data_IF_312446669621
#
_entry.id   IF_312446669621
#
_cell.length_a   1.000
_cell.length_b   1.000
_cell.length_c   1.000
_cell.angle_alpha   90.00
_cell.angle_beta   90.00
_cell.angle_gamma   90.00
#
_symmetry.space_group_name_H-M   'P 1'
#
loop_
_entity.id
_entity.type
_entity.pdbx_description
1 polymer ?
#
# COMPACT_ATOMS: atom_id res chain seq x y z
N UNK A 1 15.99 7.09 -0.93
CA UNK A 1 15.41 6.02 0.73
C UNK A 1 16.88 7.06 1.51
N UNK A 2 17.94 6.93 0.97
CA UNK A 2 18.62 7.75 1.79
C UNK A 2 19.14 6.45 3.09
N UNK A 3 19.16 5.41 3.14
CA UNK A 3 19.58 3.95 3.50
C UNK A 3 20.79 3.52 3.43
N UNK A 4 21.90 4.43 2.87
CA UNK A 4 23.10 3.93 2.71
C UNK A 4 23.35 2.97 2.02
N UNK A 5 22.51 2.67 0.55
CA UNK A 5 22.91 2.29 -0.61
C UNK A 5 23.92 2.42 -0.98
N UNK A 6 24.96 0.98 -1.76
CA UNK A 6 25.99 1.88 -2.25
C UNK A 6 25.79 1.96 -3.84
N UNK A 7 25.69 3.12 -4.70
CA UNK A 7 25.35 2.86 -5.99
C UNK A 7 26.39 3.88 -6.53
N UNK A 8 27.36 3.15 -7.90
CA UNK A 8 28.04 3.62 -8.47
C UNK A 8 27.87 4.88 -8.88
N UNK A 9 26.99 5.77 -8.86
CA UNK A 9 27.03 7.39 -9.13
C UNK A 9 26.19 8.41 -8.12
N UNK A 10 25.67 7.73 -6.87
CA UNK A 10 24.95 8.04 -6.37
C UNK A 10 24.86 8.31 -5.12
N UNK A 11 25.54 9.07 -4.14
CA UNK A 11 25.70 9.55 -2.24
C UNK A 11 24.22 9.07 -1.92
N UNK A 12 24.08 7.76 -0.80
CA UNK A 12 22.48 7.42 -0.19
C UNK A 12 22.76 7.73 0.84
N UNK A 13 23.88 8.10 1.55
CA UNK A 13 24.38 8.40 2.83
C UNK A 13 24.10 10.27 3.51
N UNK A 14 23.31 11.45 2.71
CA UNK A 14 23.03 12.43 3.07
C UNK A 14 22.71 12.60 4.18
N UNK A 15 22.70 14.01 4.96
CA UNK A 15 22.30 14.61 6.37
C UNK A 15 20.66 14.46 6.02
N UNK A 16 19.92 14.04 6.51
CA UNK A 16 18.19 14.27 6.57
C UNK A 16 17.99 15.74 6.34
N UNK A 17 18.56 17.20 6.62
CA UNK A 17 17.88 18.32 5.85
C UNK A 17 18.72 18.06 4.16
N UNK A 18 19.70 17.93 4.41
CA UNK A 18 19.88 17.68 2.58
C UNK A 18 19.55 16.85 1.99
N UNK A 19 19.02 15.67 2.24
CA UNK A 19 17.65 15.03 1.44
C UNK A 19 15.99 15.46 1.18
N UNK A 20 15.77 16.77 2.44
CA UNK A 20 14.43 16.85 2.04
C UNK A 20 14.53 17.56 1.14
N UNK A 21 15.69 18.78 1.35
CA UNK A 21 15.81 19.75 0.33
C UNK A 21 16.13 19.44 -1.00
N UNK A 22 17.27 18.41 -0.96
CA UNK A 22 17.21 17.53 -2.12
C UNK A 22 16.22 16.96 -3.09
N UNK A 23 14.71 16.68 -1.78
CA UNK A 23 13.49 16.10 -2.73
C UNK A 23 12.51 17.09 -3.07
N UNK A 24 12.34 17.71 -2.16
CA UNK A 24 11.70 19.14 -2.12
C UNK A 24 11.94 19.50 -3.57
N UNK A 25 13.58 19.95 -4.15
CA UNK A 25 13.78 20.19 -5.39
C UNK A 25 13.17 19.31 -6.73
N UNK A 26 13.66 17.55 -6.65
CA UNK A 26 12.99 16.96 -7.82
C UNK A 26 11.43 16.53 -7.27
N UNK A 27 10.78 16.96 -6.50
CA UNK A 27 9.25 16.84 -6.29
C UNK A 27 8.40 18.23 -7.15
N UNK A 28 9.53 18.87 -6.48
CA UNK A 28 8.80 20.77 -7.36
C UNK A 28 9.48 20.62 -8.69
N UNK A 29 9.89 19.92 -9.55
CA UNK A 29 9.96 19.87 -11.06
C UNK A 29 9.09 18.82 -12.03
N UNK A 30 8.49 17.25 -10.88
CA UNK A 30 7.28 16.50 -11.21
C UNK A 30 6.37 17.42 -11.28
N UNK A 31 5.84 18.32 -9.91
CA UNK A 31 4.76 18.77 -9.89
C UNK A 31 4.50 19.69 -11.15
N UNK A 32 5.83 20.58 -11.65
CA UNK A 32 6.02 21.63 -13.15
C UNK A 32 5.29 20.86 -13.92
N UNK A 33 6.17 19.21 -14.15
CA UNK A 33 5.33 18.85 -15.69
C UNK A 33 4.37 17.73 -15.21
N UNK A 34 3.96 18.04 -14.17
CA UNK A 34 2.67 16.89 -14.13
C UNK A 34 1.43 17.67 -14.88
N UNK A 35 0.52 17.24 -15.27
CA UNK A 35 -0.42 17.36 -16.05
C UNK A 35 -1.58 18.23 -14.85
N UNK A 36 -2.63 18.86 -15.00
CA UNK A 36 -3.63 19.47 -14.09
C UNK A 36 -4.47 18.40 -13.61
N UNK A 37 -4.57 17.22 -14.46
CA UNK A 37 -5.08 16.05 -13.71
C UNK A 37 -4.60 14.68 -13.72
N UNK A 38 -2.99 15.14 -13.33
CA UNK A 38 -1.98 14.05 -13.25
C UNK A 38 -2.15 13.49 -12.09
N UNK A 39 -1.33 12.35 -11.77
CA UNK A 39 -1.31 11.53 -10.52
C UNK A 39 0.27 11.42 -10.35
N UNK A 40 0.85 11.47 -9.04
CA UNK A 40 2.75 11.57 -8.92
C UNK A 40 2.08 10.08 -7.92
N UNK A 41 2.65 9.26 -7.41
CA UNK A 41 3.19 8.16 -7.23
C UNK A 41 4.75 8.23 -6.25
N UNK A 42 4.84 7.91 -4.62
CA UNK A 42 5.87 8.24 -4.29
C UNK A 42 6.03 7.03 -3.24
N UNK A 43 7.13 5.98 -3.96
CA UNK A 43 7.50 4.61 -2.97
C UNK A 43 8.62 5.40 -1.93
N UNK A 44 8.12 5.05 -0.70
CA UNK A 44 9.37 5.35 0.48
C UNK A 44 9.54 4.48 1.45
N UNK A 45 10.45 4.50 2.21
CA UNK A 45 10.89 3.54 3.48
C UNK A 45 10.26 4.46 4.22
N UNK A 46 10.50 3.86 5.68
CA UNK A 46 9.59 4.94 7.06
C UNK A 46 10.33 5.41 7.20
N UNK A 47 11.70 5.84 6.72
CA UNK A 47 12.65 7.14 7.73
C UNK A 47 12.14 8.44 7.12
N UNK A 48 11.57 8.62 6.02
CA UNK A 48 11.48 9.99 5.53
C UNK A 48 9.27 9.89 4.85
N UNK A 49 9.20 8.67 5.64
CA UNK A 49 7.66 8.92 4.22
C UNK A 49 6.40 9.82 5.31
N UNK A 50 7.12 10.58 6.60
CA UNK A 50 5.74 11.28 7.31
C UNK A 50 6.28 12.71 6.56
N UNK A 51 7.68 12.92 6.50
CA UNK A 51 7.76 14.12 5.86
C UNK A 51 7.47 14.57 4.82
N UNK A 52 8.09 13.28 3.73
CA UNK A 52 7.54 13.35 2.20
C UNK A 52 6.08 13.54 2.03
N UNK A 53 5.31 13.22 2.80
CA UNK A 53 4.36 13.38 2.54
C UNK A 53 3.52 14.97 2.78
N UNK A 54 4.21 15.86 4.04
CA UNK A 54 4.09 16.71 4.41
C UNK A 54 4.54 17.78 3.67
N UNK A 55 5.80 17.11 3.17
CA UNK A 55 5.89 18.15 2.59
C UNK A 55 5.82 18.62 0.85
N UNK A 56 5.10 16.88 0.47
CA UNK A 56 4.23 17.23 -1.10
C UNK A 56 2.74 18.01 -0.66
N UNK A 57 2.27 17.79 0.44
CA UNK A 57 0.92 18.54 0.48
C UNK A 57 0.86 19.37 1.18
N UNK A 58 1.45 20.21 1.79
CA UNK A 58 1.85 21.50 2.47
C UNK A 58 2.78 22.60 1.50
N UNK A 59 3.68 21.97 1.03
CA UNK A 59 4.15 22.96 0.25
C UNK A 59 4.15 22.96 -1.23
N UNK A 60 4.15 21.64 -1.97
CA UNK A 60 3.86 21.62 -3.06
C UNK A 60 2.41 21.49 -3.64
N UNK A 61 1.71 21.47 -2.82
CA UNK A 61 0.14 21.52 -2.86
C UNK A 61 -0.58 20.50 -3.70
N UNK A 62 0.00 19.22 -3.52
CA UNK A 62 -0.72 18.19 -3.81
C UNK A 62 -1.51 17.69 -3.47
N UNK A 63 -2.84 17.00 -3.36
CA UNK A 63 -3.51 16.38 -2.59
C UNK A 63 -3.13 14.94 -2.19
N UNK A 64 -2.72 14.00 -1.23
CA UNK A 64 -2.60 12.95 -1.27
C UNK A 64 -4.07 11.87 -0.83
N UNK A 65 -4.30 11.15 -1.69
CA UNK A 65 -5.71 10.11 -1.72
C UNK A 65 -5.35 9.40 -1.21
N UNK A 66 -4.48 9.17 -1.24
CA UNK A 66 -4.54 7.25 -0.89
C UNK A 66 -2.86 7.01 -0.25
N UNK A 67 -2.64 6.85 1.09
CA UNK A 67 -1.71 5.97 1.81
C UNK A 67 -1.38 4.78 1.57
N UNK A 68 -0.85 4.10 0.87
CA UNK A 68 -0.60 2.15 0.46
C UNK A 68 0.30 1.80 0.88
N UNK A 69 0.14 0.79 2.02
CA UNK A 69 1.27 0.01 2.10
C UNK A 69 1.25 -1.29 1.47
N UNK A 70 2.66 -0.98 0.82
CA UNK A 70 3.12 -2.68 0.04
C UNK A 70 3.47 -3.24 0.75
N UNK A 71 3.27 -4.60 1.39
CA UNK A 71 3.90 -5.65 1.83
C UNK A 71 4.73 -6.70 1.77
N UNK A 72 5.44 -7.36 1.82
CA UNK A 72 6.07 -7.83 1.39
C UNK A 72 6.44 -8.81 2.25
N UNK A 73 6.72 -10.25 2.55
CA UNK A 73 6.85 -11.36 3.66
C UNK A 73 8.32 -11.54 3.99
N UNK A 74 9.39 -10.85 3.32
CA UNK A 74 10.80 -11.22 3.22
C UNK A 74 11.41 -10.15 3.26
N UNK A 75 11.56 -9.46 4.90
CA UNK A 75 11.77 -8.49 5.38
C UNK A 75 13.24 -8.35 5.97
N UNK A 76 14.00 -7.21 6.11
CA UNK A 76 15.22 -7.03 7.16
C UNK A 76 14.93 -7.51 8.35
N UNK A 77 15.17 -8.13 9.43
CA UNK A 77 15.35 -8.63 10.65
C UNK A 77 15.89 -7.85 11.48
N UNK A 78 15.25 -7.00 12.13
CA UNK A 78 15.86 -6.03 12.67
C UNK A 78 15.40 -6.81 14.51
N UNK A 79 17.00 -6.51 15.09
CA UNK A 79 17.10 -6.55 16.44
C UNK A 79 16.13 -5.99 17.84
N UNK A 80 15.64 -5.11 17.28
CA UNK A 80 15.30 -4.06 18.54
C UNK A 80 14.07 -3.36 18.03
N UNK A 81 13.38 -4.04 16.90
CA UNK A 81 11.90 -3.46 16.36
C UNK A 81 11.38 -4.42 15.58
N UNK A 82 10.12 -4.41 15.47
CA UNK A 82 9.01 -5.20 14.41
C UNK A 82 10.35 -5.21 13.15
N UNK A 83 10.11 -6.54 12.55
CA UNK A 83 10.77 -6.48 11.09
C UNK A 83 10.65 -5.54 10.45
N UNK A 84 11.17 -5.07 8.94
CA UNK A 84 10.35 -4.70 8.10
C UNK A 84 9.89 -5.00 7.16
N UNK A 85 8.60 -4.87 6.63
CA UNK A 85 8.55 -5.81 5.87
C UNK A 85 7.05 -5.03 4.78
N UNK A 86 7.73 -3.47 5.08
CA UNK A 86 6.33 -3.11 3.60
C UNK A 86 7.08 -1.69 3.70
N UNK A 87 7.09 -0.99 1.99
CA UNK A 87 6.81 0.24 1.77
C UNK A 87 5.72 1.13 1.72
N UNK A 88 6.30 2.27 1.70
CA UNK A 88 4.92 3.26 1.61
C UNK A 88 4.81 3.45 0.21
N UNK A 89 3.29 4.06 -0.29
CA UNK A 89 3.53 4.33 -1.59
C UNK A 89 2.29 5.17 -1.76
N UNK A 90 2.66 6.38 -1.37
CA UNK A 90 1.92 7.50 -1.71
C UNK A 90 1.47 8.14 -2.56
N UNK A 91 -0.36 8.06 -3.08
CA UNK A 91 -0.80 8.45 -4.16
C UNK A 91 -1.42 9.72 -3.99
N UNK A 92 -0.45 10.53 -4.87
CA UNK A 92 -0.23 12.18 -5.05
C UNK A 92 -1.66 12.86 -6.24
N UNK A 93 -2.18 13.40 -5.86
CA UNK A 93 -2.86 13.95 -7.30
C UNK A 93 -3.07 15.71 -7.80
N UNK A 94 -2.78 16.29 -8.18
CA UNK A 94 -2.95 17.61 -8.60
C UNK A 94 -4.31 18.17 -7.94
N UNK A 95 -5.06 17.40 -9.00
CA UNK A 95 -6.32 17.96 -8.15
C UNK A 95 -7.52 17.03 -7.88
N UNK A 96 -7.79 17.42 -7.12
CA UNK A 96 -8.42 16.59 -6.22
C UNK A 96 -10.19 16.05 -6.29
N UNK A 97 -10.45 17.13 -7.22
CA UNK A 97 -12.12 16.99 -7.73
C UNK A 97 -11.47 16.41 -9.42
N UNK A 98 -10.45 16.74 -10.17
CA UNK A 98 -10.40 16.36 -11.63
C UNK A 98 -8.93 15.16 -11.65
N UNK A 99 -9.01 13.90 -11.98
CA UNK A 99 -8.03 13.29 -12.11
C UNK A 99 -8.25 12.16 -12.29
N UNK A 100 -7.18 11.05 -13.29
CA UNK A 100 -7.41 9.77 -13.63
C UNK A 100 -7.44 8.94 -12.58
N UNK A 101 -8.67 7.85 -12.67
CA UNK A 101 -8.70 6.69 -11.69
C UNK A 101 -9.91 5.81 -11.94
N UNK A 102 -9.00 5.00 -12.76
CA UNK A 102 -9.59 3.71 -13.60
C UNK A 102 -10.24 2.25 -12.79
N UNK A 103 -10.75 2.66 -12.05
CA UNK A 103 -11.33 1.85 -10.61
C UNK A 103 -11.80 0.17 -11.68
N UNK A 104 -12.68 0.37 -12.64
CA UNK A 104 -12.77 -0.72 -13.28
C UNK A 104 -11.24 -2.18 -13.30
N UNK A 105 -10.04 -1.22 -13.83
CA UNK A 105 -9.03 -2.17 -14.21
C UNK A 105 -8.28 -2.69 -13.42
N UNK A 106 -8.63 -2.65 -11.97
CA UNK A 106 -7.96 -2.87 -10.82
C UNK A 106 -8.66 -3.16 -9.77
N UNK A 107 -10.03 -3.63 -10.39
CA UNK A 107 -11.00 -4.33 -8.92
C UNK A 107 -10.05 -5.95 -9.04
N UNK A 108 -10.58 -6.31 -7.51
CA UNK A 108 -10.21 -7.51 -7.03
C UNK A 108 -11.13 -7.96 -6.35
N UNK A 109 -11.43 -9.71 -6.14
CA UNK A 109 -12.54 -10.70 -5.99
C UNK A 109 -12.84 -9.81 -4.50
N UNK A 110 -14.06 -10.00 -4.05
CA UNK A 110 -14.49 -9.52 -2.42
C UNK A 110 -14.77 -10.67 -1.79
N UNK A 111 -14.06 -10.76 -0.61
CA UNK A 111 -14.53 -11.57 -0.13
C UNK A 111 -16.11 -11.76 0.31
N UNK A 112 -16.76 -10.52 0.08
CA UNK A 112 -18.67 -10.64 0.33
C UNK A 112 -18.94 -11.94 -0.56
N UNK A 113 -18.45 -12.02 -2.01
CA UNK A 113 -18.82 -13.04 -2.90
C UNK A 113 -17.90 -14.28 -2.72
N UNK A 114 -16.92 -14.05 -2.04
CA UNK A 114 -16.00 -15.33 -2.30
C UNK A 114 -16.09 -16.36 -0.64
N UNK A 115 -16.46 -15.60 -0.23
CA UNK A 115 -16.19 -16.50 1.65
C UNK A 115 -17.72 -16.26 2.28
N UNK A 116 -18.45 -15.11 1.75
CA UNK A 116 -19.91 -14.66 2.58
C UNK A 116 -20.88 -15.43 1.56
N UNK A 117 -20.90 -15.33 0.29
CA UNK A 117 -22.12 -15.54 -0.73
C UNK A 117 -23.09 -14.32 -0.67
N UNK A 118 -22.68 -13.52 -0.07
CA UNK A 118 -23.47 -11.98 -0.23
C UNK A 118 -24.20 -11.38 -1.28
N UNK A 119 -25.37 -11.92 -1.58
CA UNK A 119 -25.79 -11.57 -3.45
C UNK A 119 -25.88 -9.79 -3.62
N UNK A 120 -25.95 -9.04 -2.05
CA UNK A 120 -25.13 -7.56 -2.35
C UNK A 120 -23.94 -7.30 -2.87
N UNK A 121 -22.87 -8.37 -2.96
CA UNK A 121 -21.88 -7.74 -3.64
C UNK A 121 -21.79 -7.91 -5.04
N UNK A 122 -21.08 -6.87 -5.61
CA UNK A 122 -20.46 -6.82 -7.12
C UNK A 122 -19.74 -7.97 -7.68
N UNK A 123 -20.39 -8.76 -8.73
CA UNK A 123 -19.88 -9.39 -9.45
C UNK A 123 -18.73 -9.75 -10.38
N UNK A 124 -18.19 -8.01 -10.49
CA UNK A 124 -17.44 -7.28 -10.81
C UNK A 124 -16.03 -7.01 -9.69
N UNK A 125 -16.34 -7.78 -8.74
CA UNK A 125 -15.47 -7.32 -7.36
C UNK A 125 -15.33 -6.13 -6.59
N UNK A 126 -14.30 -5.73 -6.21
CA UNK A 126 -13.85 -4.58 -5.21
C UNK A 126 -13.12 -3.68 -5.46
N UNK A 127 -12.79 -2.58 -5.07
CA UNK A 127 -11.80 -2.01 -5.25
C UNK A 127 -10.89 -2.73 -4.07
N UNK A 128 -9.43 -2.36 -4.63
CA UNK A 128 -8.32 -2.57 -3.80
C UNK A 128 -8.77 -2.37 -2.15
N UNK A 129 -7.93 -2.69 -1.42
CA UNK A 129 -7.55 -2.22 -0.19
C UNK A 129 -6.33 -1.25 -0.03
N UNK A 130 -6.45 -0.32 0.74
CA UNK A 130 -4.74 0.74 0.32
C UNK A 130 -4.02 -0.16 1.50
N UNK A 131 -3.84 -1.45 1.99
CA UNK A 131 -3.01 -2.04 2.33
C UNK A 131 -3.08 -3.12 1.32
N UNK A 132 -1.89 -3.48 0.36
CA UNK A 132 -1.82 -4.80 -0.47
C UNK A 132 -0.74 -5.27 -0.09
N UNK A 133 -1.94 -6.42 0.09
CA UNK A 133 -1.25 -7.89 0.98
C UNK A 133 -1.81 -8.97 0.50
N UNK A 134 -1.42 -10.17 0.22
CA UNK A 134 -2.17 -11.63 -0.03
C UNK A 134 -2.59 -11.80 1.57
N UNK A 135 -4.15 -11.94 0.72
CA UNK A 135 -4.81 -12.45 2.07
C UNK A 135 -4.96 -13.73 1.89
N UNK A 136 -5.01 -14.67 3.09
CA UNK A 136 -5.30 -16.35 2.76
C UNK A 136 -6.66 -16.33 2.25
N UNK A 137 -7.78 -15.49 2.05
CA UNK A 137 -9.08 -15.75 1.55
C UNK A 137 -8.65 -15.73 0.45
N UNK A 138 -8.23 -14.71 -0.09
CA UNK A 138 -7.54 -14.80 -1.73
C UNK A 138 -6.76 -15.97 -1.84
N UNK A 139 -6.36 -16.74 -1.13
CA UNK A 139 -5.86 -18.04 -2.04
C UNK A 139 -6.55 -19.03 -1.02
N UNK A 140 -8.01 -19.52 -1.14
CA UNK A 140 -8.21 -20.94 -0.48
C UNK A 140 -7.39 -22.30 -1.08
N UNK A 141 -7.06 -22.76 -1.86
CA UNK A 141 -5.78 -23.78 -2.15
C UNK A 141 -4.42 -24.07 -1.01
N UNK A 142 -4.71 -22.71 -0.43
CA UNK A 142 -3.20 -22.35 0.44
C UNK A 142 -1.62 -22.21 -0.69
N UNK A 143 -0.52 -22.39 -0.19
CA UNK A 143 0.07 -21.59 -0.48
C UNK A 143 0.78 -22.89 -1.77
N UNK A 144 0.67 -23.31 -2.89
CA UNK A 144 1.00 -24.10 -3.65
C UNK A 144 2.33 -23.82 -3.80
N UNK A 145 3.53 -24.63 -3.69
CA UNK A 145 5.28 -24.50 -4.13
C UNK A 145 5.23 -24.13 -5.43
N UNK A 146 4.13 -24.20 -6.23
CA UNK A 146 4.35 -23.73 -7.67
C UNK A 146 3.92 -22.01 -7.72
N UNK A 147 3.36 -21.64 -7.02
CA UNK A 147 2.93 -20.53 -6.79
C UNK A 147 3.68 -18.83 -5.81
N UNK A 148 3.64 -18.12 -6.53
CA UNK A 148 4.28 -16.77 -6.42
C UNK A 148 3.52 -16.55 -4.76
N UNK A 149 3.57 -16.18 -3.73
CA UNK A 149 2.80 -16.63 -3.09
C UNK A 149 2.15 -15.10 -1.85
N UNK A 150 2.61 -14.01 -3.24
CA UNK A 150 1.84 -12.82 -2.29
C UNK A 150 1.25 -12.05 -3.63
N UNK A 151 0.65 -10.97 -3.90
CA UNK A 151 -0.02 -10.01 -4.81
C UNK A 151 1.14 -9.25 -5.44
N UNK A 152 2.22 -9.16 -4.73
CA UNK A 152 3.66 -8.16 -5.11
C UNK A 152 4.99 -8.69 -4.88
N UNK A 153 5.45 -9.88 -4.56
CA UNK A 153 6.68 -10.07 -3.45
C UNK A 153 7.49 -9.17 -3.93
N UNK A 154 8.71 -8.82 -3.27
CA UNK A 154 9.89 -7.84 -3.66
C UNK A 154 10.57 -9.45 -4.61
N UNK A 155 10.99 -8.37 -5.88
CA UNK A 155 11.48 -9.38 -6.66
C UNK A 155 13.00 -9.56 -6.27
N UNK A 156 13.17 -11.10 -5.58
CA UNK A 156 14.16 -11.87 -5.33
C UNK A 156 14.92 -12.65 -6.27
N UNK A 157 16.27 -13.11 -5.80
CA UNK A 157 16.91 -13.39 -6.96
C UNK A 157 17.00 -14.55 -7.90
N UNK A 158 16.16 -15.39 -7.24
CA UNK A 158 15.52 -16.84 -8.30
C UNK A 158 14.76 -16.58 -9.03
N UNK A 159 13.54 -14.97 -8.98
CA UNK A 159 12.59 -15.14 -9.89
C UNK A 159 12.82 -14.55 -11.21
N UNK A 160 11.92 -15.31 -11.84
CA UNK A 160 12.37 -14.85 -13.59
C UNK A 160 12.28 -13.55 -13.94
N UNK A 161 11.53 -12.46 -13.11
CA UNK A 161 11.36 -11.24 -13.36
C UNK A 161 13.09 -10.48 -13.13
N UNK A 162 13.57 -10.82 -12.31
CA UNK A 162 14.84 -10.75 -11.60
C UNK A 162 15.68 -10.31 -12.80
N UNK A 163 16.23 -8.76 -12.89
CA UNK A 163 17.30 -8.48 -14.17
C UNK A 163 18.59 -8.92 -13.49
N UNK A 164 18.58 -9.25 -12.21
CA UNK A 164 19.82 -9.73 -11.99
C UNK A 164 20.94 -8.49 -11.67
N UNK A 165 21.19 -6.99 -11.97
CA UNK A 165 21.96 -6.29 -11.99
C UNK A 165 21.50 -5.09 -11.37
N UNK A 166 20.58 -5.12 -11.09
CA UNK A 166 19.88 -3.88 -10.22
C UNK A 166 19.26 -4.19 -8.90
N UNK A 167 19.87 -3.47 -7.43
CA UNK A 167 19.57 -4.23 -6.01
C UNK A 167 18.28 -4.04 -6.00
N UNK A 168 17.29 -2.85 -6.39
CA UNK A 168 15.94 -2.58 -5.57
C UNK A 168 15.10 -2.60 -7.02
N UNK A 169 15.05 -3.46 -7.57
CA UNK A 169 13.57 -3.59 -8.87
C UNK A 169 12.73 -4.15 -8.21
N UNK A 170 11.80 -3.00 -8.05
CA UNK A 170 10.12 -3.18 -8.14
C UNK A 170 9.88 -4.01 -8.78
N UNK A 171 8.25 -4.77 -8.34
CA UNK A 171 7.41 -6.34 -9.43
C UNK A 171 6.93 -5.14 -10.22
N UNK A 172 7.24 -6.08 -11.58
CA UNK A 172 5.90 -5.17 -12.92
C UNK A 172 4.42 -5.35 -12.13
N UNK A 173 4.11 -6.47 -11.94
CA UNK A 173 2.35 -6.24 -11.07
C UNK A 173 2.28 -5.12 -10.64
N UNK A 174 2.86 -4.46 -9.64
CA UNK A 174 3.10 -3.81 -8.59
C UNK A 174 2.67 -2.67 -9.30
N UNK A 175 3.41 -1.84 -10.07
CA UNK A 175 3.55 -0.75 -10.71
C UNK A 175 2.64 -0.84 -12.26
N UNK A 176 2.09 -1.90 -12.40
CA UNK A 176 1.13 -1.80 -13.16
C UNK A 176 -0.28 -1.62 -12.56
N UNK A 177 -0.55 -2.27 -11.47
CA UNK A 177 -1.54 -1.87 -10.49
C UNK A 177 -1.66 -0.54 -10.93
N UNK A 178 -0.71 0.39 -10.61
CA UNK A 178 -0.36 1.92 -10.13
C UNK A 178 -0.84 2.79 -11.76
N UNK A 179 0.17 2.20 -12.89
CA UNK A 179 0.18 2.64 -14.29
C UNK A 179 -1.71 2.49 -14.49
N UNK A 180 -2.20 1.24 -14.46
CA UNK A 180 -3.40 1.04 -15.00
C UNK A 180 -4.43 1.93 -13.80
N UNK A 181 -4.30 1.85 -12.89
CA UNK A 181 -5.01 2.76 -12.58
C UNK A 181 -5.26 4.88 -12.41
N UNK A 182 -4.16 4.83 -12.71
CA UNK A 182 -3.96 6.11 -12.87
C UNK A 182 -3.24 7.27 -14.47
N UNK A 183 -3.74 6.37 -15.41
CA UNK A 183 -3.14 6.62 -16.62
C UNK A 183 -3.78 5.66 -17.45
N UNK A 184 -3.96 6.27 -18.91
CA UNK A 184 -4.86 5.47 -19.95
C UNK A 184 -3.62 5.32 -21.01
N UNK A 185 -3.79 4.28 -22.26
CA UNK A 185 -3.22 4.21 -23.11
C UNK A 185 -2.63 4.95 -24.11
N UNK A 186 -1.70 5.61 -24.36
CA UNK A 186 -1.47 7.07 -24.86
C UNK A 186 -0.77 8.08 -23.93
N UNK A 187 -1.01 7.99 -22.64
CA UNK A 187 -0.54 8.62 -21.94
C UNK A 187 0.67 8.59 -21.37
N UNK A 188 1.34 9.24 -21.23
CA UNK A 188 3.34 9.56 -20.69
C UNK A 188 3.13 9.58 -19.08
N UNK A 189 3.85 8.55 -18.92
CA UNK A 189 4.47 7.67 -17.46
C UNK A 189 5.59 8.59 -17.26
N UNK A 190 6.10 8.99 -16.50
CA UNK A 190 7.84 9.67 -15.95
C UNK A 190 8.20 8.90 -14.88
N UNK A 191 9.27 8.42 -14.70
CA UNK A 191 9.94 8.02 -13.76
C UNK A 191 11.17 8.68 -13.75
N UNK A 192 11.57 9.26 -12.67
CA UNK A 192 12.62 10.33 -12.60
C UNK A 192 14.14 9.44 -12.05
N UNK A 193 14.12 8.29 -11.50
CA UNK A 193 14.88 7.64 -10.80
C UNK A 193 14.49 5.91 -11.40
N UNK A 194 15.17 5.85 -12.65
CA UNK A 194 14.27 4.57 -13.70
C UNK A 194 14.52 3.30 -12.79
N UNK A 195 16.13 3.33 -12.74
CA UNK A 195 16.84 2.03 -11.83
C UNK A 195 17.07 0.84 -13.08
N UNK A 196 16.19 -0.41 -12.61
CA UNK A 196 15.49 -1.12 -13.20
C UNK A 196 14.93 -0.80 -14.13
N UNK A 197 14.77 0.02 -14.39
CA UNK A 197 13.53 0.42 -15.79
C UNK A 197 11.87 -0.16 -15.58
N UNK A 198 11.82 -0.79 -14.66
CA UNK A 198 10.76 -1.50 -14.52
C UNK A 198 9.12 -0.57 -14.78
N UNK A 199 9.39 0.64 -14.55
CA UNK A 199 8.22 1.60 -14.79
C UNK A 199 7.77 1.78 -16.10
N UNK A 200 9.27 2.42 -17.09
CA UNK A 200 8.96 1.91 -18.65
C UNK A 200 8.91 1.10 -18.93
N UNK A 201 9.37 -0.48 -18.54
CA UNK A 201 8.56 -1.50 -19.18
C UNK A 201 7.30 -1.61 -19.11
N UNK A 202 6.82 -1.72 -18.27
CA UNK A 202 5.36 -1.92 -17.55
C UNK A 202 4.37 -0.71 -18.30
N UNK A 203 5.02 0.28 -18.49
CA UNK A 203 4.37 1.77 -19.30
C UNK A 203 4.36 1.30 -20.73
N UNK A 204 5.37 1.10 -21.28
CA UNK A 204 5.39 0.06 -22.82
C UNK A 204 4.79 -1.29 -22.68
N UNK A 205 4.49 -2.00 -22.16
CA UNK A 205 3.64 -3.52 -22.43
C UNK A 205 2.30 -3.32 -22.30
N UNK A 206 1.85 -1.90 -21.17
CA UNK A 206 0.40 -1.36 -21.45
C UNK A 206 0.18 -0.30 -21.93
N UNK A 207 1.19 -0.17 -23.61
CA UNK A 207 1.14 0.60 -24.41
C UNK A 207 0.88 2.40 -23.83
N UNK A 208 1.72 2.54 -22.95
CA UNK A 208 1.36 4.05 -22.40
C UNK A 208 3.25 4.78 -23.26
N UNK A 209 3.12 5.86 -23.07
CA UNK A 209 4.31 6.42 -23.76
C UNK A 209 5.35 6.32 -22.47
N UNK A 210 6.71 6.20 -22.14
CA UNK A 210 7.28 6.92 -21.43
C UNK A 210 8.59 7.44 -21.18
N UNK A 211 9.17 8.00 -20.15
CA UNK A 211 10.04 8.79 -20.39
C UNK A 211 10.70 8.31 -18.63
N UNK A 212 12.30 8.29 -18.67
CA UNK A 212 12.73 8.07 -17.72
C UNK A 212 13.73 8.72 -17.71
N UNK A 213 14.51 8.58 -16.40
CA UNK A 213 15.89 9.32 -16.21
C UNK A 213 16.71 8.71 -14.99
N UNK A 214 18.07 7.99 -15.60
CA UNK A 214 18.94 7.32 -15.09
C UNK A 214 20.14 7.78 -15.10
N UNK A 215 21.22 7.57 -13.92
CA UNK A 215 22.13 8.45 -13.64
C UNK A 215 23.28 7.70 -13.59
N UNK A 216 23.45 6.01 -13.63
CA UNK A 216 24.11 5.22 -14.01
C UNK A 216 24.14 4.91 -15.34
N UNK A 217 25.25 5.18 -16.33
CA UNK A 217 25.25 4.90 -17.89
C UNK A 217 25.15 3.65 -17.89
N UNK A 218 25.86 2.39 -17.11
CA UNK A 218 25.87 1.06 -16.92
C UNK A 218 24.43 0.45 -16.57
N UNK A 219 22.84 0.85 -15.80
CA UNK A 219 21.78 1.16 -15.80
C UNK A 219 20.93 1.59 -16.88
N UNK A 220 21.42 2.86 -17.64
CA UNK A 220 20.59 3.32 -18.69
C UNK A 220 20.70 2.20 -20.06
N UNK A 221 22.28 1.92 -20.33
CA UNK A 221 22.37 0.67 -21.18
C UNK A 221 21.55 -0.47 -21.11
N UNK A 222 21.44 -0.79 -19.98
CA UNK A 222 20.88 -1.86 -19.81
C UNK A 222 19.03 -1.68 -19.98
N UNK A 223 18.41 -0.80 -19.52
CA UNK A 223 17.52 -0.41 -19.43
C UNK A 223 16.99 -0.13 -20.75
N UNK A 224 17.83 0.48 -22.02
CA UNK A 224 17.78 0.15 -23.29
C UNK A 224 17.16 -0.55 -24.23
N UNK A 225 18.42 -1.98 -23.36
CA UNK A 225 18.52 -3.33 -23.93
C UNK A 225 17.19 -4.41 -23.56
N UNK A 226 16.65 -4.16 -22.39
CA UNK A 226 15.19 -4.34 -21.96
C UNK A 226 14.45 -3.64 -22.22
N UNK A 227 14.23 -2.82 -22.77
CA UNK A 227 12.93 -2.14 -23.71
C UNK A 227 13.33 -2.66 -25.32
N UNK A 228 14.08 -2.50 -25.58
CA UNK A 228 14.02 -3.25 -26.77
C UNK A 228 13.60 -4.26 -27.23
N UNK A 229 13.59 -4.96 -26.12
CA UNK A 229 12.85 -6.75 -25.89
C UNK A 229 11.89 -6.82 -25.68
N UNK A 230 10.75 -5.35 -25.42
CA UNK A 230 9.39 -5.22 -25.31
C UNK A 230 8.58 -4.90 -26.19
N UNK A 231 7.67 -5.80 -26.53
CA UNK A 231 6.09 -5.57 -27.11
C UNK A 231 5.18 -5.01 -26.39
N UNK A 232 4.47 -4.05 -27.07
CA UNK A 232 3.42 -3.53 -26.45
C UNK A 232 2.28 -4.64 -26.59
N UNK A 233 1.37 -4.46 -24.90
CA UNK A 233 1.02 -5.61 -25.06
C UNK A 233 1.03 -6.94 -24.57
N UNK A 234 2.45 -6.98 -23.99
CA UNK A 234 3.33 -8.02 -23.65
C UNK A 234 2.79 -8.23 -22.16
N UNK A 235 2.31 -9.26 -21.94
CA UNK A 235 2.26 -10.04 -20.95
C UNK A 235 2.85 -9.10 -19.37
N UNK A 236 2.53 -8.64 -18.28
CA UNK A 236 3.17 -8.32 -17.09
C UNK A 236 4.14 -9.58 -16.70
N UNK A 237 4.92 -9.82 -16.18
CA UNK A 237 6.10 -10.62 -15.41
C UNK A 237 5.35 -10.94 -13.70
N UNK A 238 5.46 -11.98 -13.01
CA UNK A 238 4.22 -12.08 -11.85
C UNK A 238 2.99 -12.86 -12.15
N UNK A 239 2.35 -13.25 -10.97
CA UNK A 239 0.77 -13.54 -10.99
C UNK A 239 -0.12 -12.07 -11.15
N UNK A 240 -0.78 -12.11 -11.98
CA UNK A 240 -1.86 -11.29 -12.13
C UNK A 240 -2.84 -11.18 -10.91
N UNK A 241 -3.20 -9.90 -10.42
CA UNK A 241 -4.52 -10.51 -9.52
C UNK A 241 -5.29 -11.93 -9.64
N UNK A 242 -5.81 -12.58 -8.47
CA UNK A 242 -6.33 -13.40 -8.99
C UNK A 242 -8.03 -12.97 -9.15
N UNK A 243 -7.81 -13.15 -10.61
CA UNK A 243 -9.45 -12.59 -11.14
C UNK A 243 -10.51 -13.49 -10.67
N UNK A 244 -10.58 -15.08 -9.64
CA UNK A 244 -11.56 -15.70 -9.99
C UNK A 244 -11.31 -16.52 -8.33
N UNK A 245 -12.15 -16.97 -7.26
CA UNK A 245 -12.53 -17.82 -6.58
C UNK A 245 -12.54 -19.11 -7.18
N UNK A 246 -11.79 -20.05 -6.75
CA UNK A 246 -12.62 -21.60 -7.01
C UNK A 246 -13.98 -21.78 -7.08
N UNK A 247 -14.15 -23.01 -7.41
CA UNK A 247 -16.15 -23.30 -7.42
C UNK A 247 -16.60 -23.40 -6.17
N UNK A 248 -18.09 -22.63 -6.44
CA UNK A 248 -18.80 -23.42 -4.58
C UNK A 248 -18.74 -24.63 -4.34
N UNK A 249 -18.29 -24.82 -3.22
CA UNK A 249 -18.16 -25.79 -1.99
C UNK A 249 -19.46 -26.36 -2.26
N UNK A 250 -19.75 -27.82 -3.09
CA UNK A 250 -20.92 -28.47 -3.13
C UNK A 250 -20.59 -29.57 -1.81
N UNK A 251 -19.12 -29.58 -0.93
CA UNK A 251 -19.00 -30.28 -0.40
C UNK A 251 -19.13 -29.39 0.87
N UNK A 252 -19.18 -28.55 1.21
CA UNK A 252 -19.02 -28.15 2.50
C UNK A 252 -19.59 -29.21 3.63
N UNK A 253 -18.25 -29.82 4.06
CA UNK A 253 -18.69 -30.38 5.74
C UNK A 253 -19.48 -29.49 6.37
N UNK A 254 -21.10 -30.32 6.50
CA UNK A 254 -21.80 -29.71 8.09
C UNK A 254 -20.84 -30.60 8.66
N UNK A 255 -21.11 -29.18 9.92
CA UNK A 255 -20.78 -29.61 10.97
C UNK A 255 -21.44 -31.03 11.77
N UNK A 256 -20.96 -31.81 11.76
CA UNK A 256 -21.75 -33.45 11.83
C UNK A 256 -22.74 -32.75 13.01
N UNK A 257 -23.70 -33.17 13.37
CA UNK A 257 -24.94 -32.85 14.36
C UNK A 257 -24.55 -32.79 15.70
N UNK A 258 -24.33 -31.60 16.26
CA UNK A 258 -24.09 -32.29 18.03
C UNK A 258 -25.19 -32.81 17.96
N UNK A 259 -24.56 -33.93 18.62
CA UNK A 259 -25.50 -34.85 19.28
C UNK A 259 -26.08 -34.46 20.62
N UNK A 260 -27.32 -34.22 20.68
CA UNK A 260 -27.96 -33.42 21.45
C UNK A 260 -27.73 -35.08 22.76
N UNK A 261 -26.47 -34.78 23.51
CA UNK A 261 -26.79 -35.23 24.98
C UNK A 261 -27.45 -34.73 25.51
N UNK A 262 -28.78 -35.03 25.51
CA UNK A 262 -29.38 -34.13 26.90
C UNK A 262 -28.94 -35.28 28.15
N UNK A 263 -27.90 -34.55 28.38
CA UNK A 263 -27.63 -35.00 30.01
C UNK A 263 -28.38 -34.32 30.93
N UNK A 264 -29.74 -35.05 31.31
CA UNK A 264 -30.31 -34.36 32.44
C UNK A 264 -29.14 -34.28 33.80
N UNK A 265 -28.93 -33.10 34.14
CA UNK A 265 -28.20 -32.51 35.53
C UNK A 265 -29.28 -31.89 35.80
N UNK A 266 -29.52 -32.02 37.22
CA UNK A 266 -30.67 -31.76 38.06
C UNK A 266 -30.18 -30.28 38.44
N UNK A 267 -31.46 -29.19 38.83
CA UNK A 267 -31.24 -27.52 39.02
C UNK A 267 -30.64 -28.14 40.70
N UNK A 268 -29.35 -27.65 40.85
CA UNK A 268 -28.61 -27.12 42.44
C UNK A 268 -28.33 -25.62 42.18
N UNK A 269 -28.27 -25.61 42.98
CA UNK A 269 -28.04 -24.00 43.55
C UNK A 269 -26.76 -23.51 43.81
N UNK A 270 -26.46 -22.17 43.62
CA UNK A 270 -25.34 -21.15 43.13
C UNK A 270 -23.67 -21.69 43.73
N UNK A 271 -23.27 -21.05 42.36
CA UNK A 271 -22.16 -20.31 43.21
C UNK A 271 -21.64 -19.54 42.28
N UNK A 272 -20.97 -18.21 42.51
CA UNK A 272 -20.58 -16.94 41.63
C UNK A 272 -19.31 -17.45 41.01
N UNK A 273 -19.04 -17.50 39.76
CA UNK A 273 -17.81 -17.29 39.18
C UNK A 273 -16.75 -15.88 39.61
N UNK A 274 -16.02 -16.02 39.25
CA UNK A 274 -14.78 -14.14 39.70
C UNK A 274 -14.73 -14.06 38.11
N UNK A 275 -14.90 -12.73 38.24
CA UNK A 275 -14.47 -11.75 37.22
C UNK A 275 -13.19 -11.39 36.96
N UNK A 276 -13.06 -11.33 35.38
CA UNK A 276 -11.37 -10.95 34.74
C UNK A 276 -10.71 -10.13 34.71
N UNK A 277 -11.23 -9.08 35.60
CA UNK A 277 -10.48 -7.66 36.12
C UNK A 277 -10.99 -7.24 37.36
N UNK A 278 -9.65 -6.87 37.78
CA UNK A 278 -9.42 -6.35 39.46
C UNK A 278 -10.22 -5.25 39.04
N UNK A 279 -11.04 -4.44 39.82
CA UNK A 279 -11.42 -3.34 40.58
C UNK A 279 -10.73 -2.76 41.27
N UNK A 280 -10.24 -1.63 40.95
CA UNK A 280 -9.26 -1.13 41.98
C UNK A 280 -10.46 0.16 42.69
N UNK A 281 -10.29 -0.24 43.83
CA UNK A 281 -11.10 0.85 44.87
C UNK A 281 -10.33 2.16 44.83
N UNK A 282 -10.69 3.10 44.67
CA UNK A 282 -10.61 4.62 45.16
C UNK A 282 -11.41 4.59 46.13
N UNK A 283 -10.82 5.11 47.44
CA UNK A 283 -11.54 5.79 49.26
C UNK A 283 -11.88 6.91 48.64
N UNK A 284 -13.22 6.47 49.52
CA UNK A 284 -13.96 7.92 49.54
C UNK A 284 -13.10 8.52 50.97
N UNK A 285 -13.58 10.14 50.99
CA UNK A 285 -13.86 11.00 51.86
C UNK A 285 -12.60 11.39 52.68
N UNK A 286 -12.65 12.63 52.80
CA UNK A 286 -13.10 13.50 53.69
C UNK A 286 -13.19 14.87 53.03
N UNK A 287 -14.34 15.46 53.90
CA UNK A 287 -14.58 17.14 53.36
C UNK A 287 -13.42 18.48 53.71
N UNK A 288 -14.18 19.34 52.56
CA UNK A 288 -13.62 20.57 53.47
C UNK A 288 -14.04 21.47 52.61
N UNK A 289 -15.34 22.87 52.34
CA UNK A 289 -15.16 24.13 52.29
C UNK A 289 -14.88 24.53 51.34
N UNK A 290 -16.12 25.67 50.94
CA UNK A 290 -15.71 26.99 50.13
C UNK A 290 -15.53 26.94 48.90
N UNK A 291 -17.35 26.97 48.48
CA UNK A 291 -17.33 28.08 46.95
C UNK A 291 -17.14 29.60 47.59
N UNK A 292 -16.76 30.96 46.32
CA UNK A 292 -17.72 31.31 45.56
C UNK A 292 -17.29 31.82 44.01
N UNK A 293 -18.02 31.58 43.03
CA UNK A 293 -18.86 32.36 42.19
C UNK A 293 -17.49 33.17 41.51
N UNK A 294 -17.63 33.78 40.01
CA UNK A 294 -18.68 34.22 39.39
C UNK A 294 -18.41 34.25 37.63
N UNK A 295 -19.68 34.06 37.29
CA UNK A 295 -19.56 34.30 35.79
C UNK A 295 -19.11 35.59 35.13
N UNK A 296 -18.96 35.74 34.09
CA UNK A 296 -18.87 36.76 32.85
C UNK A 296 -18.41 36.73 31.46
N UNK A 297 -19.34 36.46 31.08
CA UNK A 297 -19.16 36.70 29.23
C UNK A 297 -19.47 38.00 28.53
N UNK A 298 -18.22 38.38 28.19
CA UNK A 298 -18.25 39.70 26.53
C UNK A 298 -17.96 39.19 25.78
N UNK A 299 -18.42 38.77 24.41
CA UNK A 299 -18.01 39.28 23.06
C UNK A 299 -18.24 40.79 23.32
N UNK A 300 -17.32 41.46 22.72
CA UNK A 300 -17.45 42.55 21.33
C UNK A 300 -17.16 42.81 20.39
N UNK A 301 -17.66 42.93 19.44
CA UNK A 301 -17.94 43.35 17.84
C UNK A 301 -17.36 44.75 17.76
N UNK A 302 -16.40 45.32 16.95
CA UNK A 302 -16.54 46.86 16.41
C UNK A 302 -15.25 46.35 15.11
N UNK A 303 -15.72 46.73 13.87
CA UNK A 303 -15.67 47.67 13.05
C UNK A 303 -14.46 48.15 12.83
N UNK A 304 -13.90 48.25 11.69
CA UNK A 304 -13.69 48.84 10.75
C UNK A 304 -12.82 47.85 9.49
#
# INVERSE_FOLDING_TARGET
FNIGYDYDAYDDTRSSEDYLDWSKRWMSELCRVLRPDGTFWLAIGDEYAAELKVLATRELGLTCRSWVIWYYTFGVNCRQKFSRSHAHLFHFVRDAANFTFNTDTIRVPSARELVYGDRRANPKGRLPDDTWILRPQDLPNGFSSAEDTWYFPRVCGTFKERSGWHGCQMPEQLLGRIIRASSNPGDLVLDPFAGSGTTLAVAKKLGRNFLGFELSEAYAEQITRRLDGIQVGQQLDGAPEPLKSVPATAAGRTLASRTTRRTSRRRDSKASAPGLFPTEHLPDDVAGGETPATASTTNDKTTT
#
